data_IF_430467384455
#
_entry.id   IF_430467384455
#
_cell.length_a   1.000
_cell.length_b   1.000
_cell.length_c   1.000
_cell.angle_alpha   90.00
_cell.angle_beta   90.00
_cell.angle_gamma   90.00
#
_symmetry.space_group_name_H-M   'P 1'
#
loop_
_entity.id
_entity.type
_entity.pdbx_description
1 polymer ?
#
# COMPACT_ATOMS: atom_id res chain seq x y z
N UNK A 1 10.68 -29.83 -4.78
CA UNK A 1 9.25 -29.56 -5.25
C UNK A 1 9.44 -30.25 -6.37
N UNK A 2 7.99 -31.16 -6.88
CA UNK A 2 8.37 -31.77 -8.42
C UNK A 2 8.33 -30.19 -9.32
N UNK A 3 9.06 -31.19 -10.62
CA UNK A 3 8.91 -30.10 -11.71
C UNK A 3 7.40 -30.01 -12.22
N UNK A 4 6.25 -31.01 -11.78
CA UNK A 4 5.31 -30.72 -12.52
C UNK A 4 4.40 -29.77 -11.54
N UNK A 5 4.24 -29.60 -10.30
CA UNK A 5 4.14 -28.59 -9.35
C UNK A 5 4.32 -26.87 -10.05
N UNK A 6 5.80 -27.10 -10.33
CA UNK A 6 6.51 -25.63 -10.95
C UNK A 6 5.96 -25.24 -11.81
N UNK A 7 5.35 -26.16 -12.59
CA UNK A 7 5.02 -25.62 -14.09
C UNK A 7 3.35 -25.38 -14.12
N UNK A 8 2.72 -26.07 -12.71
CA UNK A 8 1.04 -26.16 -12.59
C UNK A 8 1.06 -24.56 -12.03
N UNK A 9 2.21 -24.01 -11.13
CA UNK A 9 2.11 -22.89 -10.58
C UNK A 9 2.11 -21.70 -11.58
N UNK A 10 2.86 -21.85 -12.61
CA UNK A 10 3.76 -20.87 -13.67
C UNK A 10 2.31 -20.75 -14.49
N UNK A 11 1.69 -21.80 -15.22
CA UNK A 11 0.44 -21.74 -15.89
C UNK A 11 -0.48 -20.91 -15.17
N UNK A 12 -0.84 -21.10 -13.99
CA UNK A 12 -1.79 -20.81 -13.08
C UNK A 12 -1.29 -19.46 -12.33
N UNK A 13 -0.45 -18.61 -12.92
CA UNK A 13 0.16 -17.12 -12.23
C UNK A 13 -0.42 -16.45 -13.47
N UNK A 14 -0.77 -15.06 -13.22
CA UNK A 14 -0.90 -13.73 -14.08
C UNK A 14 -0.16 -12.73 -14.28
N UNK A 15 1.00 -13.00 -13.99
CA UNK A 15 2.50 -12.69 -13.80
C UNK A 15 3.95 -12.61 -13.01
N UNK A 16 4.60 -12.54 -13.22
CA UNK A 16 6.05 -12.94 -11.78
C UNK A 16 5.52 -12.96 -10.70
N UNK A 17 5.03 -11.78 -10.46
CA UNK A 17 4.93 -11.28 -9.17
C UNK A 17 3.93 -12.27 -8.46
N UNK A 18 2.90 -12.98 -8.69
CA UNK A 18 1.97 -13.67 -8.25
C UNK A 18 2.53 -15.13 -8.23
N UNK A 19 3.71 -15.22 -9.63
CA UNK A 19 4.31 -16.42 -9.34
C UNK A 19 4.99 -16.80 -8.21
N UNK A 20 5.96 -15.57 -8.07
CA UNK A 20 6.66 -15.49 -7.07
C UNK A 20 6.24 -15.92 -5.88
N UNK A 21 4.87 -15.12 -5.39
CA UNK A 21 4.34 -15.09 -4.07
C UNK A 21 3.67 -16.93 -3.72
N UNK A 22 3.50 -17.11 -5.14
CA UNK A 22 2.97 -19.06 -4.66
C UNK A 22 3.96 -19.63 -4.45
N UNK A 23 5.04 -19.71 -5.33
CA UNK A 23 6.20 -20.41 -4.90
C UNK A 23 6.74 -19.86 -3.54
N UNK A 24 7.40 -18.78 -3.10
CA UNK A 24 7.62 -18.58 -1.51
C UNK A 24 6.45 -19.45 -0.76
N UNK A 25 5.00 -19.02 -1.01
CA UNK A 25 4.33 -20.02 -0.48
C UNK A 25 4.47 -21.08 0.24
N UNK A 26 5.14 -21.36 -1.33
CA UNK A 26 5.08 -23.58 -1.27
C UNK A 26 6.28 -23.84 -0.55
N UNK A 27 6.78 -23.42 -1.10
CA UNK A 27 8.29 -23.68 0.00
C UNK A 27 8.55 -23.05 0.62
N UNK A 28 8.04 -22.51 1.75
CA UNK A 28 8.98 -21.27 2.83
C UNK A 28 7.47 -21.95 3.74
N UNK A 29 7.24 -23.21 3.56
CA UNK A 29 5.83 -24.18 4.97
C UNK A 29 7.26 -23.68 6.43
N UNK A 30 8.17 -23.31 6.71
CA UNK A 30 8.79 -23.28 7.83
C UNK A 30 9.36 -21.51 7.52
N UNK A 31 9.00 -20.58 8.79
CA UNK A 31 9.66 -19.46 8.74
C UNK A 31 11.17 -18.99 9.81
N UNK A 32 12.09 -19.72 9.23
CA UNK A 32 13.16 -19.93 9.07
C UNK A 32 14.42 -19.00 8.43
N UNK A 33 15.45 -18.12 8.63
CA UNK A 33 16.69 -17.94 7.94
C UNK A 33 17.34 -19.22 6.79
N UNK A 34 17.48 -20.09 7.04
CA UNK A 34 17.63 -21.83 6.49
C UNK A 34 16.83 -21.80 5.56
N UNK A 35 15.44 -21.78 6.19
CA UNK A 35 14.56 -21.98 4.89
C UNK A 35 14.54 -20.87 3.92
N UNK A 36 14.60 -19.88 4.08
CA UNK A 36 15.23 -18.49 3.29
C UNK A 36 16.21 -18.58 2.46
N UNK A 37 17.14 -19.44 2.90
CA UNK A 37 18.47 -19.92 1.66
C UNK A 37 18.56 -20.91 1.25
N UNK A 38 17.76 -21.55 1.69
CA UNK A 38 17.40 -22.81 0.43
C UNK A 38 16.40 -22.78 -0.51
N UNK A 39 15.47 -21.81 0.04
CA UNK A 39 14.92 -21.09 -1.08
C UNK A 39 14.98 -20.63 -2.40
N UNK A 40 16.45 -19.71 -2.49
CA UNK A 40 17.12 -19.62 -3.53
C UNK A 40 17.93 -20.46 -3.96
N UNK A 41 18.49 -21.50 -3.41
CA UNK A 41 19.36 -22.97 -3.90
C UNK A 41 18.09 -23.55 -4.62
N UNK A 42 16.99 -23.49 -3.78
CA UNK A 42 15.77 -24.41 -5.07
C UNK A 42 15.24 -23.78 -6.26
N UNK A 43 15.26 -22.19 -5.90
CA UNK A 43 14.86 -21.16 -7.70
C UNK A 43 16.03 -21.82 -8.02
N UNK A 44 17.36 -21.58 -7.78
CA UNK A 44 19.06 -21.71 -8.80
C UNK A 44 18.87 -23.24 -9.65
N UNK A 45 18.33 -24.10 -8.73
CA UNK A 45 18.22 -25.83 -9.51
C UNK A 45 16.77 -25.90 -10.10
N UNK A 46 16.00 -25.57 -10.12
CA UNK A 46 14.72 -25.75 -10.57
C UNK A 46 14.10 -25.46 -11.35
N UNK A 47 14.97 -24.07 -12.38
CA UNK A 47 14.46 -23.06 -13.12
C UNK A 47 15.91 -22.67 -13.72
N UNK A 48 15.82 -22.30 -15.25
CA UNK A 48 16.62 -22.17 -16.00
C UNK A 48 17.49 -20.70 -15.89
N UNK A 49 18.26 -20.22 -16.40
CA UNK A 49 18.97 -19.05 -16.45
C UNK A 49 18.41 -18.41 -17.31
N UNK A 50 17.44 -18.53 -18.07
CA UNK A 50 16.68 -17.90 -18.80
C UNK A 50 15.34 -17.64 -18.49
N UNK A 51 14.98 -18.15 -17.92
CA UNK A 51 13.63 -18.81 -16.82
C UNK A 51 13.81 -17.24 -15.81
N UNK A 52 14.93 -17.70 -15.02
CA UNK A 52 15.64 -16.68 -13.32
C UNK A 52 15.28 -15.54 -14.23
N UNK A 53 15.75 -14.89 -15.36
CA UNK A 53 16.20 -13.55 -16.08
C UNK A 53 14.66 -12.82 -16.49
N UNK A 54 13.81 -13.67 -17.44
CA UNK A 54 12.67 -13.27 -17.48
C UNK A 54 11.84 -12.96 -16.14
N UNK A 55 12.10 -13.56 -15.02
CA UNK A 55 11.15 -13.17 -13.74
C UNK A 55 11.67 -12.20 -13.19
N UNK A 56 13.27 -11.92 -13.39
CA UNK A 56 13.94 -10.60 -13.23
C UNK A 56 13.14 -9.76 -13.41
N UNK A 57 13.41 -9.25 -14.91
CA UNK A 57 12.87 -8.39 -16.05
C UNK A 57 10.96 -8.60 -15.87
N UNK A 58 10.86 -9.16 -15.34
CA UNK A 58 8.80 -9.09 -14.78
C UNK A 58 8.99 -8.80 -14.02
N UNK A 59 9.68 -8.92 -12.77
CA UNK A 59 9.45 -8.11 -11.19
C UNK A 59 10.23 -6.85 -11.40
N UNK A 60 10.73 -6.23 -12.19
CA UNK A 60 11.52 -4.81 -12.57
C UNK A 60 10.32 -4.25 -13.34
N UNK A 61 9.57 -4.77 -14.33
CA UNK A 61 8.90 -4.27 -15.75
C UNK A 61 7.74 -2.94 -15.26
N UNK A 62 7.90 -2.20 -15.65
CA UNK A 62 6.87 -0.99 -15.47
C UNK A 62 5.30 -1.96 -15.56
N UNK A 63 5.35 -2.54 -16.43
CA UNK A 63 3.98 -3.03 -16.97
C UNK A 63 3.38 -4.19 -16.01
N UNK A 64 4.36 -5.04 -15.39
CA UNK A 64 3.87 -5.90 -13.88
C UNK A 64 3.66 -5.38 -12.72
N UNK A 65 4.49 -3.78 -12.68
CA UNK A 65 4.43 -2.60 -11.95
C UNK A 65 2.90 -2.15 -12.27
N UNK A 66 2.75 -1.81 -13.14
CA UNK A 66 1.41 -1.28 -13.81
C UNK A 66 0.32 -2.09 -13.62
N UNK A 67 0.47 -3.48 -14.04
CA UNK A 67 -0.42 -4.56 -13.14
C UNK A 67 -0.97 -4.16 -11.77
N UNK A 68 0.07 -4.05 -11.23
CA UNK A 68 0.14 -4.09 -9.57
C UNK A 68 -0.69 -2.42 -9.46
N UNK A 69 -0.35 -1.83 -9.77
CA UNK A 69 -0.13 0.01 -9.87
C UNK A 69 -1.44 0.49 -10.94
N UNK A 70 -1.37 0.02 -11.59
CA UNK A 70 -1.88 1.20 -13.30
C UNK A 70 -3.63 0.98 -13.36
N UNK A 71 -4.25 -0.23 -13.00
CA UNK A 71 -5.28 -0.63 -13.20
C UNK A 71 -6.48 0.30 -12.25
N UNK A 72 -6.23 0.87 -11.26
CA UNK A 72 -6.56 1.99 -10.38
C UNK A 72 -6.42 2.83 -9.52
N UNK A 73 -4.83 2.95 -9.48
CA UNK A 73 -4.05 3.42 -8.46
C UNK A 73 -3.02 4.56 -8.25
N UNK A 74 -2.63 5.04 -9.72
CA UNK A 74 -1.74 6.11 -9.72
C UNK A 74 -2.13 7.68 -10.58
N UNK A 75 -3.08 6.48 -11.97
CA UNK A 75 -3.49 7.96 -12.96
C UNK A 75 -4.78 8.59 -12.03
N UNK A 76 -5.81 7.49 -11.41
CA UNK A 76 -7.03 8.21 -10.62
C UNK A 76 -6.74 8.68 -9.46
N UNK A 77 -5.78 8.10 -9.00
CA UNK A 77 -5.86 8.27 -7.48
C UNK A 77 -5.24 9.88 -6.91
N UNK A 78 -3.82 10.37 -7.39
CA UNK A 78 -3.05 11.52 -7.23
C UNK A 78 -4.00 12.37 -7.55
N UNK A 79 -5.01 12.38 -8.63
CA UNK A 79 -6.34 13.37 -8.60
C UNK A 79 -7.56 13.21 -8.36
N UNK A 80 -7.93 11.79 -7.52
CA UNK A 80 -8.97 11.40 -6.61
C UNK A 80 -9.15 11.56 -5.50
N UNK A 81 -7.50 11.61 -5.21
CA UNK A 81 -7.14 12.30 -3.46
C UNK A 81 -7.12 13.73 -3.38
N UNK A 82 -6.79 14.76 -4.26
CA UNK A 82 -6.45 16.14 -4.58
C UNK A 82 -8.52 16.45 -4.93
N UNK A 83 -9.00 15.94 -5.64
CA UNK A 83 -10.79 16.28 -5.14
C UNK A 83 -11.18 15.96 -4.48
N UNK A 84 -10.55 14.61 -3.95
CA UNK A 84 -11.53 14.58 -2.04
C UNK A 84 -10.94 15.39 -1.61
N UNK A 85 -9.47 16.19 -1.02
CA UNK A 85 -9.14 16.70 -0.28
C UNK A 85 -9.96 18.56 -0.90
N UNK A 86 -10.28 19.28 -1.64
CA UNK A 86 -11.01 19.87 -2.33
C UNK A 86 -12.29 19.51 -1.92
N UNK A 87 -13.14 18.71 -2.08
CA UNK A 87 -14.29 18.57 -1.58
C UNK A 87 -14.36 18.89 -0.35
N UNK A 88 -13.32 18.10 0.39
CA UNK A 88 -13.64 17.93 2.35
C UNK A 88 -13.37 19.40 2.88
N UNK A 89 -11.89 19.90 1.77
CA UNK A 89 -11.66 21.48 2.33
C UNK A 89 -13.06 22.37 2.04
N UNK A 90 -13.75 22.66 0.49
CA UNK A 90 -15.14 23.47 0.75
C UNK A 90 -15.77 22.59 1.39
N UNK A 91 -16.28 21.48 1.65
CA UNK A 91 -17.07 21.12 2.80
C UNK A 91 -16.86 21.68 4.40
N UNK A 92 -15.80 21.65 4.93
CA UNK A 92 -15.54 22.41 6.07
C UNK A 92 -15.51 23.60 6.07
N UNK A 93 -15.12 24.51 4.87
CA UNK A 93 -14.79 25.55 4.97
C UNK A 93 -16.72 26.57 5.09
N UNK A 94 -17.61 25.64 3.87
CA UNK A 94 -18.86 25.93 4.26
C UNK A 94 -19.77 25.59 5.56
N UNK A 95 -18.82 24.34 6.25
CA UNK A 95 -20.36 23.81 7.63
C UNK A 95 -18.98 25.31 8.42
N UNK A 96 -18.17 25.78 8.58
CA UNK A 96 -17.56 26.32 9.20
C UNK A 96 -17.96 28.49 8.89
N UNK A 97 -18.34 28.25 7.89
CA UNK A 97 -19.22 29.18 7.74
C UNK A 97 -20.70 29.45 7.70
N UNK A 98 -21.56 28.02 8.05
CA UNK A 98 -22.87 28.04 8.40
C UNK A 98 -22.59 28.45 9.79
N UNK A 99 -22.18 27.49 10.50
CA UNK A 99 -21.69 27.28 12.08
C UNK A 99 -21.61 28.57 12.37
N UNK A 100 -20.95 29.91 11.46
CA UNK A 100 -20.44 31.15 12.32
C UNK A 100 -21.50 31.93 12.15
N UNK A 101 -22.19 31.97 10.94
CA UNK A 101 -23.48 32.74 10.51
C UNK A 101 -24.47 32.31 11.57
N UNK A 102 -25.07 31.14 11.95
CA UNK A 102 -25.50 30.34 12.89
C UNK A 102 -25.37 31.08 14.30
N UNK A 103 -24.08 30.68 14.52
CA UNK A 103 -23.66 31.58 16.17
C UNK A 103 -23.54 32.94 15.93
N UNK A 104 -24.17 33.88 15.54
CA UNK A 104 -24.02 35.19 14.67
C UNK A 104 -25.24 35.46 15.39
N UNK A 105 -26.23 34.62 14.68
CA UNK A 105 -27.75 34.93 14.50
C UNK A 105 -28.23 34.77 15.77
N UNK A 106 -28.08 33.75 16.66
CA UNK A 106 -28.43 33.04 17.84
C UNK A 106 -27.89 34.41 18.88
N UNK A 107 -26.38 34.80 18.74
CA UNK A 107 -25.61 35.21 19.57
C UNK A 107 -26.41 37.00 19.33
N UNK A 108 -26.84 37.89 18.19
CA UNK A 108 -27.59 38.59 18.31
C UNK A 108 -28.62 38.58 18.51
N UNK A 109 -29.52 37.52 18.68
CA UNK A 109 -30.75 37.02 19.15
C UNK A 109 -31.14 37.19 20.58
N UNK A 110 -29.90 36.66 21.34
CA UNK A 110 -30.20 36.96 22.49
C UNK A 110 -30.08 37.97 23.19
N UNK A 111 -29.25 38.65 22.37
CA UNK A 111 -28.41 40.22 22.82
C UNK A 111 -30.09 40.94 22.76
N UNK A 112 -30.68 41.05 21.31
CA UNK A 112 -31.74 41.31 21.19
C UNK A 112 -32.92 41.33 22.58
N UNK A 113 -32.93 40.56 22.66
CA UNK A 113 -33.87 39.69 23.62
C UNK A 113 -32.97 39.46 25.34
N UNK A 114 -32.36 40.42 25.75
CA UNK A 114 -31.78 40.70 26.84
C UNK A 114 -31.63 39.86 27.66
N UNK A 115 -31.56 38.81 27.42
CA UNK A 115 -30.75 37.52 28.04
C UNK A 115 -29.22 37.92 28.71
N UNK A 116 -28.56 37.38 29.28
CA UNK A 116 -27.46 37.56 30.10
C UNK A 116 -26.39 36.97 29.05
N UNK A 117 -25.58 37.77 29.72
CA UNK A 117 -23.79 37.23 28.38
C UNK A 117 -23.69 35.74 28.90
N UNK A 118 -23.90 35.01 29.82
CA UNK A 118 -23.61 33.50 30.64
C UNK A 118 -24.44 32.54 29.65
N UNK A 119 -25.33 32.95 29.33
CA UNK A 119 -26.47 31.97 28.07
C UNK A 119 -26.39 32.27 26.95
N UNK A 120 -25.23 33.42 26.42
CA UNK A 120 -24.54 33.53 24.77
C UNK A 120 -23.54 33.17 25.08
N UNK A 121 -22.59 33.03 26.03
CA UNK A 121 -21.24 31.93 26.09
C UNK A 121 -21.94 30.27 26.09
N UNK A 122 -22.61 30.61 26.88
CA UNK A 122 -22.70 27.96 26.81
C UNK A 122 -23.48 28.14 25.20
N UNK A 123 -24.22 29.07 24.62
CA UNK A 123 -24.58 28.80 23.45
C UNK A 123 -23.17 28.45 22.21
N UNK A 124 -22.71 30.07 22.57
CA UNK A 124 -20.84 29.59 21.62
C UNK A 124 -19.82 28.32 22.05
N UNK A 125 -20.09 27.93 23.53
CA UNK A 125 -19.56 26.77 23.45
C UNK A 125 -20.11 25.65 23.48
N UNK A 126 -21.38 25.65 23.07
CA UNK A 126 -22.08 24.59 22.50
C UNK A 126 -21.74 24.19 21.31
N UNK A 127 -21.65 25.24 20.15
CA UNK A 127 -22.03 25.39 18.96
C UNK A 127 -19.97 25.13 18.56
N UNK A 128 -18.82 25.71 19.07
CA UNK A 128 -17.32 25.84 19.07
C UNK A 128 -16.92 24.48 19.51
N UNK A 129 -17.20 24.22 20.82
CA UNK A 129 -16.99 22.84 21.56
C UNK A 129 -17.03 21.87 20.71
N UNK A 130 -19.00 21.50 20.82
CA UNK A 130 -19.01 19.72 20.39
C UNK A 130 -18.55 20.54 18.78
N UNK A 131 -18.70 20.99 18.31
CA UNK A 131 -18.94 20.94 16.44
C UNK A 131 -17.00 20.99 16.29
N UNK A 132 -16.89 22.00 16.43
CA UNK A 132 -15.16 21.70 16.11
C UNK A 132 -14.27 20.35 16.66
N UNK A 133 -14.88 19.96 17.91
CA UNK A 133 -14.32 18.79 18.70
C UNK A 133 -14.58 17.36 17.20
N UNK A 134 -16.12 17.37 16.56
CA UNK A 134 -16.65 16.58 16.16
C UNK A 134 -15.60 16.87 14.56
N UNK A 135 -15.57 17.95 14.15
CA UNK A 135 -14.40 18.79 13.27
C UNK A 135 -13.23 17.88 13.16
N UNK A 136 -12.39 17.77 14.26
CA UNK A 136 -11.16 17.41 14.40
C UNK A 136 -11.42 15.99 15.00
N UNK A 137 -12.03 15.11 15.77
CA UNK A 137 -11.79 13.98 15.11
C UNK A 137 -12.47 13.28 13.63
N UNK A 138 -13.34 13.75 13.09
CA UNK A 138 -13.40 13.69 11.35
C UNK A 138 -11.26 13.93 10.47
N UNK A 139 -11.02 14.72 10.73
CA UNK A 139 -10.03 15.02 10.49
C UNK A 139 -8.62 13.63 10.89
N UNK A 140 -8.92 13.36 11.95
CA UNK A 140 -7.95 12.93 12.90
C UNK A 140 -8.13 11.58 12.38
N UNK A 141 -9.51 10.77 11.79
CA UNK A 141 -9.78 9.63 11.30
C UNK A 141 -9.24 9.46 9.97
N UNK A 142 -9.70 10.46 8.88
CA UNK A 142 -8.76 10.70 7.55
C UNK A 142 -7.41 10.49 7.92
N UNK A 143 -6.51 11.59 8.91
CA UNK A 143 -5.26 10.86 8.38
C UNK A 143 -4.83 9.55 9.18
N UNK A 144 -5.65 8.95 9.96
CA UNK A 144 -4.89 7.46 10.51
C UNK A 144 -5.52 6.37 9.37
N UNK A 145 -6.31 7.31 8.14
CA UNK A 145 -6.70 5.86 7.31
C UNK A 145 -5.98 6.33 5.86
N UNK A 146 -5.46 7.38 6.25
CA UNK A 146 -4.30 7.87 5.01
C UNK A 146 -2.86 6.74 5.42
N UNK A 147 -2.69 7.09 6.50
CA UNK A 147 -1.09 6.46 6.77
C UNK A 147 -1.69 4.61 7.07
N UNK A 148 -2.18 4.04 7.53
CA UNK A 148 -2.92 2.84 7.41
C UNK A 148 -2.35 2.54 5.84
N UNK A 149 -3.15 3.60 4.85
CA UNK A 149 -3.15 3.20 3.41
C UNK A 149 -1.75 3.16 3.21
N UNK A 150 -1.05 3.73 3.26
CA UNK A 150 0.34 4.55 3.16
C UNK A 150 1.14 3.44 3.44
N UNK A 151 0.93 2.58 4.68
CA UNK A 151 1.76 1.72 5.26
C UNK A 151 1.45 0.16 4.16
N UNK A 152 0.14 -0.14 4.14
CA UNK A 152 -0.05 -1.24 3.48
C UNK A 152 0.46 -1.05 1.92
N UNK A 153 0.55 -0.09 1.43
CA UNK A 153 1.18 0.60 0.15
C UNK A 153 3.02 -0.22 0.48
N UNK A 154 3.37 0.63 1.65
CA UNK A 154 4.83 0.09 2.01
C UNK A 154 5.45 -1.61 2.14
N UNK A 155 4.32 -1.95 3.12
CA UNK A 155 4.66 -3.16 3.16
C UNK A 155 4.46 -4.12 1.92
N UNK A 156 4.01 -3.92 0.73
CA UNK A 156 3.47 -4.48 -0.33
C UNK A 156 4.83 -4.27 -1.82
N UNK A 157 5.04 -3.09 -1.52
CA UNK A 157 6.61 -2.60 -2.31
C UNK A 157 7.64 -3.18 -1.60
N UNK A 158 7.76 -3.53 -0.81
CA UNK A 158 8.80 -4.38 0.55
C UNK A 158 9.15 -5.70 0.23
N UNK A 159 7.85 -6.38 0.18
CA UNK A 159 7.43 -7.79 -0.66
C UNK A 159 8.36 -7.56 -2.29
N UNK A 160 8.11 -6.78 -2.86
CA UNK A 160 8.58 -7.00 -4.06
C UNK A 160 10.41 -7.19 -4.27
N UNK A 161 10.74 -6.17 -3.34
CA UNK A 161 12.27 -5.81 -2.96
C UNK A 161 12.88 -7.32 -2.71
N UNK A 162 12.26 -8.35 -1.86
CA UNK A 162 12.46 -8.95 -1.08
C UNK A 162 12.98 -10.14 -2.35
N UNK A 163 11.09 -10.73 -3.42
CA UNK A 163 11.53 -11.34 -4.23
C UNK A 163 12.70 -11.45 -5.37
N UNK A 164 13.17 -9.92 -5.83
CA UNK A 164 13.74 -9.31 -6.75
C UNK A 164 15.56 -9.64 -6.26
N UNK A 165 15.44 -9.99 -4.45
CA UNK A 165 16.80 -10.33 -3.88
C UNK A 165 16.59 -11.61 -4.26
N UNK A 166 15.80 -12.39 -4.35
CA UNK A 166 15.77 -13.73 -4.32
C UNK A 166 16.07 -14.44 -5.63
N UNK A 167 15.61 -13.70 -6.17
CA UNK A 167 15.91 -14.20 -8.08
C UNK A 167 17.46 -14.03 -8.24
N UNK A 168 17.42 -12.54 -8.17
CA UNK A 168 18.87 -12.03 -8.18
C UNK A 168 20.23 -13.31 -7.68
N UNK A 169 19.88 -13.39 -6.25
CA UNK A 169 20.95 -14.37 -5.59
C UNK A 169 20.78 -15.71 -6.45
N UNK A 170 19.25 -16.54 -6.62
CA UNK A 170 19.09 -17.12 -7.50
C UNK A 170 19.90 -17.37 -8.93
N UNK A 171 20.06 -16.65 -9.73
CA UNK A 171 20.61 -15.92 -10.77
C UNK A 171 22.36 -16.17 -10.72
N UNK A 172 22.71 -15.77 -9.73
CA UNK A 172 24.80 -15.31 -9.26
C UNK A 172 24.49 -17.34 -8.62
N UNK A 173 23.46 -17.68 -7.95
CA UNK A 173 24.14 -19.11 -7.65
C UNK A 173 24.32 -20.28 -9.06
N UNK A 174 23.07 -19.65 -9.85
CA UNK A 174 22.88 -20.54 -10.99
C UNK A 174 24.17 -20.34 -12.59
N UNK A 175 24.59 -19.39 -12.08
CA UNK A 175 25.75 -18.67 -12.92
C UNK A 175 26.91 -20.08 -12.51
N UNK A 176 27.62 -19.64 -10.83
CA UNK A 176 28.54 -20.30 -10.55
C UNK A 176 28.58 -21.93 -10.60
N UNK A 177 26.89 -22.50 -10.37
CA UNK A 177 27.17 -23.59 -10.57
C UNK A 177 27.39 -24.43 -12.28
N UNK A 178 27.19 -23.32 -13.23
CA UNK A 178 27.35 -23.84 -14.68
C UNK A 178 28.66 -23.42 -14.79
N UNK A 179 29.35 -22.15 -13.83
CA UNK A 179 30.68 -22.57 -14.60
C UNK A 179 31.43 -23.53 -13.76
N UNK A 180 31.15 -24.10 -13.26
CA UNK A 180 32.06 -24.99 -12.12
C UNK A 180 31.77 -26.53 -12.73
N UNK A 181 30.64 -26.94 -13.58
CA UNK A 181 30.33 -27.61 -14.58
C UNK A 181 30.73 -27.75 -15.73
N UNK A 182 31.24 -27.13 -16.32
CA UNK A 182 32.17 -26.85 -17.40
C UNK A 182 34.02 -26.77 -16.73
N UNK A 183 34.13 -26.68 -15.89
CA UNK A 183 35.67 -26.93 -15.28
C UNK A 183 36.07 -27.99 -14.85
N UNK A 184 34.58 -29.36 -14.68
CA UNK A 184 34.69 -30.54 -14.38
C UNK A 184 35.02 -31.47 -15.35
N UNK A 185 34.77 -30.89 -17.17
CA UNK A 185 34.57 -31.84 -17.80
C UNK A 185 35.83 -31.53 -19.11
N UNK A 186 36.97 -31.11 -18.55
CA UNK A 186 38.10 -31.83 -19.24
C UNK A 186 38.92 -33.22 -18.49
#
# INVERSE_FOLDING_TARGET
>A
MDRSQIDCIKRNSKGSYSYMRKLKKECLVGKTMIDEMNFVEELAINHSKVELNYLENGLMSSSENSIRFNKDFFSIYISLCVILFSIIGIGFSGLFGYFNNVAMKLIDAKINNGEGIEEVNQLFDQVYGLGFNGMLYAVFFLIVFISLFHFFTYITDSRRVVYLNYVRNAITLKESMLNNDDTNTI
#
